data_IF_784195894831
#
_entry.id   IF_784195894831
#
_cell.length_a   1.000
_cell.length_b   1.000
_cell.length_c   1.000
_cell.angle_alpha   90.00
_cell.angle_beta   90.00
_cell.angle_gamma   90.00
#
_symmetry.space_group_name_H-M   'P 1'
#
loop_
_entity.id
_entity.type
_entity.pdbx_description
1 polymer ?
#
# COMPACT_ATOMS: atom_id res chain seq x y z
N UNK A 1 14.57 22.08 -3.52
CA UNK A 1 13.82 21.39 -2.39
C UNK A 1 13.86 20.08 -2.93
N UNK A 2 14.64 19.08 -2.19
CA UNK A 2 14.26 17.85 -2.08
C UNK A 2 13.36 17.13 -1.43
N UNK A 3 11.87 17.73 -1.61
CA UNK A 3 10.70 17.08 -1.04
C UNK A 3 11.05 16.42 -1.01
N UNK A 4 11.29 15.10 -0.30
CA UNK A 4 9.85 13.29 -0.19
C UNK A 4 11.20 12.46 -0.42
N UNK A 5 12.06 12.26 0.33
CA UNK A 5 12.39 10.69 0.54
C UNK A 5 12.62 11.16 2.40
N UNK A 6 11.74 11.82 2.95
CA UNK A 6 11.67 12.15 4.16
C UNK A 6 11.38 10.68 4.81
N UNK A 7 11.25 10.32 5.96
CA UNK A 7 10.95 9.63 6.63
C UNK A 7 9.56 9.40 7.16
N UNK A 8 9.26 10.32 7.06
CA UNK A 8 7.72 10.71 7.47
C UNK A 8 6.88 9.85 5.78
N UNK A 9 7.55 10.13 4.82
CA UNK A 9 6.84 9.83 3.64
C UNK A 9 6.60 8.02 3.68
N UNK A 10 7.62 7.81 3.98
CA UNK A 10 7.88 6.22 3.73
C UNK A 10 6.74 5.71 4.82
N UNK A 11 7.16 6.15 6.04
CA UNK A 11 6.08 5.57 7.54
C UNK A 11 4.65 5.40 6.66
N UNK A 12 4.32 6.93 6.88
CA UNK A 12 2.42 6.69 5.91
C UNK A 12 2.39 6.00 4.75
N UNK A 13 3.18 6.01 3.52
CA UNK A 13 3.16 5.14 2.99
C UNK A 13 2.86 3.42 3.03
N UNK A 14 4.26 3.07 4.29
CA UNK A 14 3.66 1.69 4.71
C UNK A 14 2.78 2.13 5.58
N UNK A 15 2.42 2.78 6.56
CA UNK A 15 0.81 2.71 6.69
C UNK A 15 -0.03 2.36 6.20
N UNK A 16 -0.20 3.05 5.13
CA UNK A 16 -1.48 2.39 4.05
C UNK A 16 -1.53 1.33 3.48
N UNK A 17 -0.48 0.54 2.54
CA UNK A 17 -0.29 -0.67 2.40
C UNK A 17 -0.45 -1.75 3.45
N UNK A 18 0.20 -1.15 4.76
CA UNK A 18 -0.82 -2.06 5.97
C UNK A 18 -2.43 -2.49 5.70
N UNK A 19 -2.59 -1.12 5.60
CA UNK A 19 -4.10 -1.46 5.69
C UNK A 19 -4.68 -2.22 4.61
N UNK A 20 -4.17 -1.54 3.40
CA UNK A 20 -4.45 -2.30 2.18
C UNK A 20 -4.12 -3.97 2.11
N UNK A 21 -2.97 -4.28 2.82
CA UNK A 21 -2.14 -5.56 2.57
C UNK A 21 -3.29 -7.08 3.14
N UNK A 22 -4.47 -6.72 3.56
CA UNK A 22 -5.38 -7.66 4.50
C UNK A 22 -5.90 -8.05 2.92
N UNK A 23 -6.35 -9.08 2.63
CA UNK A 23 -7.10 -9.51 1.76
C UNK A 23 -8.61 -9.67 1.94
N UNK A 24 -8.86 -9.62 3.02
CA UNK A 24 -10.64 -9.24 3.44
C UNK A 24 -10.73 -8.00 3.45
N UNK A 25 -9.87 -7.20 3.88
CA UNK A 25 -10.27 -5.56 3.24
C UNK A 25 -9.92 -5.67 2.00
N UNK A 26 -9.24 -5.59 1.13
CA UNK A 26 -9.65 -5.35 -0.22
C UNK A 26 -10.41 -6.02 -0.53
N UNK A 27 -11.27 -7.30 -0.51
CA UNK A 27 -12.42 -7.81 -0.92
C UNK A 27 -13.55 -6.67 -0.67
N UNK A 28 -13.91 -6.10 0.84
CA UNK A 28 -14.33 -5.69 1.11
C UNK A 28 -14.88 -4.50 0.42
N UNK A 29 -13.70 -3.11 0.11
CA UNK A 29 -13.48 -2.46 -0.55
C UNK A 29 -13.92 -2.76 -2.11
N UNK A 30 -13.72 -3.96 -2.96
CA UNK A 30 -14.69 -3.99 -3.81
C UNK A 30 -15.66 -4.43 -4.01
N UNK A 31 -16.54 -5.10 -2.74
CA UNK A 31 -17.86 -5.03 -2.43
C UNK A 31 -18.77 -3.66 -2.01
N UNK A 32 -17.64 -2.73 -1.97
CA UNK A 32 -18.30 -1.27 -1.58
C UNK A 32 -18.05 -0.60 -2.71
N UNK A 33 -17.20 -1.12 -3.25
CA UNK A 33 -16.95 0.23 -4.55
C UNK A 33 -17.88 -0.35 -5.63
N UNK A 34 -18.68 -1.37 -5.63
CA UNK A 34 -20.24 -1.66 -6.80
C UNK A 34 -21.70 -1.09 -6.00
N UNK A 35 -21.74 -1.45 -4.83
CA UNK A 35 -22.61 -0.76 -3.71
C UNK A 35 -22.90 -0.49 -2.39
N UNK A 36 -23.53 -0.14 -1.91
CA UNK A 36 -23.73 0.02 -0.44
C UNK A 36 -24.11 -1.33 0.22
N UNK A 37 -23.26 -1.37 1.26
CA UNK A 37 -23.23 -2.80 2.23
C UNK A 37 -23.84 -2.22 3.53
N UNK A 38 -24.22 -3.32 3.61
CA UNK A 38 -24.62 -3.58 5.53
C UNK A 38 -23.62 -4.37 6.01
N UNK A 39 -23.20 -4.42 7.34
CA UNK A 39 -22.53 -5.63 8.06
C UNK A 39 -23.02 -6.86 7.33
N UNK A 40 -24.15 -7.60 8.00
CA UNK A 40 -24.69 -8.63 7.50
C UNK A 40 -24.59 -8.93 5.99
N UNK A 41 -24.80 -7.77 5.22
CA UNK A 41 -24.32 -8.66 3.84
C UNK A 41 -22.52 -8.53 3.41
N UNK A 42 -22.04 -7.82 3.91
CA UNK A 42 -20.59 -8.07 3.81
C UNK A 42 -20.23 -9.30 4.56
N UNK A 43 -20.57 -9.92 5.86
CA UNK A 43 -20.24 -11.12 6.16
C UNK A 43 -20.61 -12.18 5.44
N UNK A 44 -21.99 -11.99 5.05
CA UNK A 44 -22.49 -13.28 4.14
C UNK A 44 -21.65 -13.50 2.74
N UNK A 45 -21.78 -12.30 2.32
CA UNK A 45 -20.91 -12.41 0.74
C UNK A 45 -19.01 -13.02 0.37
N UNK A 46 -18.44 -12.14 2.15
CA UNK A 46 -16.96 -12.90 2.71
C UNK A 46 -16.95 -13.95 2.75
N UNK A 47 -18.40 -14.64 3.72
CA UNK A 47 -18.00 -15.93 4.47
C UNK A 47 -17.07 -15.69 5.93
N UNK A 48 -17.70 -14.57 6.69
CA UNK A 48 -16.80 -14.07 7.55
C UNK A 48 -17.89 -14.19 8.38
N UNK A 49 -17.60 -13.73 10.33
CA UNK A 49 -18.38 -13.65 11.37
C UNK A 49 -18.23 -11.59 10.68
N UNK A 50 -20.04 -11.08 11.50
CA UNK A 50 -20.15 -9.97 11.69
C UNK A 50 -19.04 -9.20 12.73
N UNK A 51 -18.57 -9.96 13.34
CA UNK A 51 -17.67 -9.01 14.38
C UNK A 51 -16.41 -8.79 13.18
N UNK A 52 -15.93 -10.10 12.89
CA UNK A 52 -14.99 -9.52 11.99
C UNK A 52 -15.31 -8.78 10.95
N UNK A 53 -16.16 -8.34 10.12
CA UNK A 53 -16.57 -7.23 8.97
C UNK A 53 -16.48 -5.91 10.11
N UNK A 54 -16.68 -5.95 11.07
CA UNK A 54 -16.91 -4.73 12.20
C UNK A 54 -15.43 -4.08 12.59
N UNK A 55 -14.54 -4.97 12.60
CA UNK A 55 -13.08 -4.65 13.01
C UNK A 55 -12.38 -4.39 11.54
N UNK A 56 -12.69 -5.03 10.54
CA UNK A 56 -11.89 -4.61 9.29
C UNK A 56 -12.82 -2.98 9.13
N UNK A 57 -13.90 -3.05 8.81
CA UNK A 57 -14.59 -1.84 8.51
C UNK A 57 -14.12 -0.52 9.71
N UNK A 58 -13.59 -0.76 10.90
CA UNK A 58 -13.17 0.46 11.42
C UNK A 58 -12.18 0.92 11.37
N UNK A 59 -10.84 -0.08 10.87
CA UNK A 59 -9.67 0.13 10.30
C UNK A 59 -9.67 0.97 9.04
N UNK A 60 -10.75 0.63 8.30
CA UNK A 60 -10.64 1.39 6.86
C UNK A 60 -11.72 2.75 7.48
N UNK A 61 -12.66 2.68 8.33
CA UNK A 61 -13.41 4.33 8.52
C UNK A 61 -12.02 5.28 8.76
N UNK A 62 -11.64 4.49 9.78
CA UNK A 62 -10.55 5.59 10.80
C UNK A 62 -9.45 5.69 9.64
N UNK A 63 -9.17 4.94 9.11
CA UNK A 63 -8.24 5.46 7.39
C UNK A 63 -9.15 6.42 6.34
N UNK A 64 -9.98 6.75 6.69
CA UNK A 64 -11.00 7.58 5.91
C UNK A 64 -11.50 6.92 4.19
N UNK A 65 -11.24 5.58 4.21
CA UNK A 65 -11.71 5.07 3.08
C UNK A 65 -12.95 4.74 2.81
N UNK A 66 -13.58 4.66 3.67
CA UNK A 66 -15.04 4.15 3.71
C UNK A 66 -15.23 4.80 4.73
N UNK A 67 -16.65 5.47 4.20
CA UNK A 67 -18.02 5.84 5.41
C UNK A 67 -19.35 5.14 5.59
N UNK A 68 -19.99 5.44 6.68
CA UNK A 68 -21.05 4.84 6.94
C UNK A 68 -22.53 5.66 7.02
N UNK A 69 -23.37 6.05 6.33
CA UNK A 69 -24.99 5.99 6.56
C UNK A 69 -25.39 5.50 6.86
N UNK A 70 -26.70 6.33 7.90
CA UNK A 70 -27.27 5.77 8.52
C UNK A 70 -28.69 5.61 8.20
N UNK A 71 -29.73 4.61 7.87
CA UNK A 71 -30.43 4.67 6.75
C UNK A 71 -31.30 3.77 7.53
N UNK A 72 -32.33 4.61 8.71
CA UNK A 72 -33.29 3.79 9.29
C UNK A 72 -32.07 2.77 10.11
N UNK A 73 -33.29 1.63 10.66
CA UNK A 73 -32.47 0.54 11.57
C UNK A 73 -31.01 0.17 11.15
N UNK A 74 -30.58 0.69 9.67
CA UNK A 74 -29.45 -0.23 8.95
C UNK A 74 -28.38 0.75 9.03
N UNK A 75 -27.18 0.66 8.80
CA UNK A 75 -25.90 1.24 8.36
C UNK A 75 -25.40 0.91 7.78
N UNK A 76 -25.49 1.52 6.14
CA UNK A 76 -24.84 1.04 5.21
C UNK A 76 -23.29 1.87 5.06
N UNK A 77 -22.63 0.65 4.50
CA UNK A 77 -21.04 1.44 3.96
C UNK A 77 -21.19 1.70 2.77
N UNK A 78 -20.29 2.45 2.57
CA UNK A 78 -19.56 2.89 1.16
C UNK A 78 -18.17 3.24 1.17
N UNK A 79 -17.69 3.04 -0.15
CA UNK A 79 -15.96 3.62 -0.13
C UNK A 79 -15.89 5.61 -0.40
N UNK A 80 -14.92 5.91 0.05
CA UNK A 80 -14.90 7.48 -0.22
C UNK A 80 -14.11 7.35 -1.13
N UNK A 81 -14.17 7.78 -2.56
CA UNK A 81 -13.95 7.53 -3.63
C UNK A 81 -12.20 8.92 -3.60
N UNK A 82 -13.07 9.66 -3.06
CA UNK A 82 -12.08 10.97 -3.00
C UNK A 82 -10.87 10.74 -2.45
N UNK A 83 -10.79 9.81 -1.19
CA UNK A 83 -9.73 9.22 -0.56
C UNK A 83 -8.77 8.59 -0.75
N UNK A 84 -9.20 7.79 -1.55
CA UNK A 84 -9.14 6.43 -2.63
C UNK A 84 -8.42 6.91 -3.64
N UNK A 85 -8.52 8.07 -4.52
CA UNK A 85 -8.30 8.99 -5.43
C UNK A 85 -7.05 9.70 -4.94
N UNK A 86 -6.72 9.79 -3.30
CA UNK A 86 -5.61 10.84 -3.22
C UNK A 86 -4.86 9.59 -3.04
N UNK A 87 -5.22 8.33 -1.98
CA UNK A 87 -4.41 7.22 -1.60
C UNK A 87 -3.46 6.75 -3.07
N UNK A 88 -4.05 6.26 -4.04
CA UNK A 88 -3.66 6.30 -5.94
C UNK A 88 -2.97 6.75 -6.16
N UNK A 89 -2.22 8.71 -6.05
CA UNK A 89 -2.02 9.37 -6.39
C UNK A 89 -0.59 9.41 -5.62
N UNK A 90 -1.01 9.38 -3.88
CA UNK A 90 0.53 8.89 -3.32
C UNK A 90 1.25 8.21 -3.29
N UNK A 91 0.19 6.53 -3.38
CA UNK A 91 1.00 5.56 -3.95
C UNK A 91 1.71 5.45 -4.78
N UNK A 92 1.31 5.91 -6.30
CA UNK A 92 1.76 5.80 -7.47
C UNK A 92 3.41 6.82 -7.55
N UNK A 93 2.71 7.99 -6.88
CA UNK A 93 3.93 8.99 -7.21
C UNK A 93 5.19 8.62 -5.82
N UNK A 94 4.87 7.64 -5.17
CA UNK A 94 6.10 6.89 -4.28
C UNK A 94 6.84 5.71 -5.54
N UNK A 95 5.56 5.08 -6.38
CA UNK A 95 6.30 4.07 -7.05
C UNK A 95 7.07 4.54 -8.45
N UNK A 96 6.52 5.71 -8.94
CA UNK A 96 7.27 6.21 -10.05
C UNK A 96 8.50 7.13 -9.43
N UNK A 97 9.02 7.28 -7.98
CA UNK A 97 9.94 7.48 -7.81
C UNK A 97 11.14 6.09 -7.63
N UNK A 98 10.66 5.06 -7.64
CA UNK A 98 11.46 3.87 -7.64
C UNK A 98 11.56 3.79 -9.05
N UNK A 99 11.34 3.83 -9.76
CA UNK A 99 11.99 3.79 -11.44
C UNK A 99 12.32 4.76 -11.81
N UNK A 100 12.87 5.98 -10.98
CA UNK A 100 13.74 6.82 -11.92
C UNK A 100 14.93 6.04 -11.74
N UNK A 101 16.02 6.42 -12.88
CA UNK A 101 17.15 6.13 -12.77
C UNK A 101 18.25 6.98 -12.05
N UNK A 102 18.57 6.35 -11.07
CA UNK A 102 19.83 6.68 -9.99
C UNK A 102 20.64 7.98 -10.30
N UNK A 103 20.37 9.27 -10.46
CA UNK A 103 21.30 10.33 -10.63
C UNK A 103 22.52 10.29 -10.14
N UNK A 104 23.31 10.01 -11.36
CA UNK A 104 24.85 9.45 -11.32
C UNK A 104 25.24 10.45 -9.85
N UNK A 105 25.54 9.63 -8.83
CA UNK A 105 26.57 10.83 -7.37
C UNK A 105 27.69 11.18 -7.81
N UNK A 106 27.46 12.59 -8.05
CA UNK A 106 28.66 13.24 -8.64
C UNK A 106 29.36 12.84 -7.15
N UNK A 107 30.45 12.13 -6.33
CA UNK A 107 31.16 12.30 -5.29
C UNK A 107 32.00 12.74 -5.54
N UNK A 108 31.70 14.14 -4.94
CA UNK A 108 33.26 15.08 -4.56
C UNK A 108 34.42 14.22 -4.04
N UNK A 109 35.50 14.53 -4.45
CA UNK A 109 36.52 13.49 -4.32
C UNK A 109 37.27 13.71 -2.73
N UNK A 110 36.63 13.94 -1.62
CA UNK A 110 36.95 14.52 -0.38
C UNK A 110 35.90 13.58 0.72
N UNK A 111 35.49 12.78 0.44
CA UNK A 111 34.27 12.36 1.54
C UNK A 111 34.16 10.63 1.40
N UNK A 112 34.79 9.87 2.65
CA UNK A 112 34.27 8.87 2.75
C UNK A 112 35.24 7.63 2.48
N UNK A 113 36.28 7.15 2.52
CA UNK A 113 36.59 6.28 2.89
C UNK A 113 35.97 5.15 3.82
N UNK A 114 35.73 6.36 5.04
CA UNK A 114 35.41 5.55 6.30
C UNK A 114 34.20 4.76 6.72
N UNK A 115 33.42 4.70 5.53
CA UNK A 115 31.80 3.86 5.96
C UNK A 115 31.92 2.67 5.31
N UNK A 116 32.45 2.28 3.72
CA UNK A 116 32.70 1.15 3.71
C UNK A 116 33.50 -0.12 4.44
N UNK A 117 33.97 0.10 5.45
CA UNK A 117 35.07 -0.78 5.87
C UNK A 117 34.27 -1.58 6.32
N UNK A 118 33.15 -1.94 7.12
CA UNK A 118 31.77 -2.56 8.07
C UNK A 118 31.28 -3.66 6.63
N UNK A 119 31.65 -3.68 5.10
CA UNK A 119 30.54 -4.68 4.64
C UNK A 119 31.56 -5.46 3.66
N UNK A 120 33.31 -5.38 3.80
CA UNK A 120 33.81 -6.52 3.21
C UNK A 120 33.60 -7.85 3.58
N UNK A 121 33.16 -7.99 4.30
CA UNK A 121 32.45 -9.49 5.02
C UNK A 121 31.46 -10.01 4.78
N UNK A 122 30.32 -9.29 4.29
CA UNK A 122 28.88 -9.52 3.62
C UNK A 122 28.79 -9.49 2.55
N UNK A 123 28.79 -10.97 1.85
CA UNK A 123 28.70 -11.19 0.71
C UNK A 123 27.68 -9.95 -0.12
N UNK A 124 28.24 -8.99 -0.46
CA UNK A 124 27.39 -8.07 -1.47
C UNK A 124 27.44 -8.81 -2.57
N UNK A 125 27.38 -9.81 -2.81
CA UNK A 125 27.43 -11.21 -3.92
C UNK A 125 26.57 -10.43 -4.84
N UNK A 126 26.47 -9.55 -5.83
CA UNK A 126 25.67 -9.40 -7.29
C UNK A 126 25.11 -10.77 -7.51
N UNK A 127 24.21 -11.18 -6.86
CA UNK A 127 23.16 -12.29 -7.74
C UNK A 127 22.96 -11.52 -9.09
N UNK A 128 23.62 -12.13 -9.80
CA UNK A 128 23.21 -12.28 -11.48
C UNK A 128 21.92 -12.66 -11.68
N UNK A 129 21.01 -11.76 -11.56
CA UNK A 129 19.58 -12.55 -11.55
C UNK A 129 19.83 -13.13 -13.15
N UNK A 130 19.39 -14.40 -12.77
CA UNK A 130 19.54 -15.43 -14.46
C UNK A 130 18.49 -14.57 -14.78
N UNK A 131 17.90 -14.19 -16.48
CA UNK A 131 17.17 -13.81 -16.77
C UNK A 131 16.35 -14.76 -16.77
N UNK A 132 14.68 -14.18 -16.47
CA UNK A 132 13.60 -15.07 -16.50
C UNK A 132 13.22 -15.27 -17.90
N UNK A 133 13.47 -16.55 -18.66
CA UNK A 133 13.53 -17.12 -20.11
C UNK A 133 11.78 -17.12 -19.90
N UNK A 134 10.57 -16.09 -20.41
CA UNK A 134 9.42 -16.56 -20.48
C UNK A 134 9.31 -18.24 -21.77
N UNK A 135 8.74 -18.60 -21.14
CA UNK A 135 8.18 -20.02 -22.07
C UNK A 135 7.42 -19.03 -22.72
N UNK A 136 7.76 -19.43 -24.16
CA UNK A 136 6.43 -18.67 -24.94
C UNK A 136 5.91 -20.44 -25.12
N UNK A 137 4.68 -20.54 -24.36
CA UNK A 137 3.44 -22.09 -25.13
C UNK A 137 3.00 -21.76 -26.61
N UNK A 138 3.32 -22.41 -27.32
CA UNK A 138 2.60 -22.00 -28.51
C UNK A 138 1.50 -23.03 -28.00
#
# INVERSE_FOLDING_TARGET
MDIATGPDLIEETSQKLRILSVETRLRMLALLAERNLCVGALACQLGVSQGAVSQHLKILRDAGLVTAERDGYFVHYRVDREALALWQRELGGMLDRLQEEPKPVVVAAEATTTQCKMQKEGACARRKSKPVVGRATT
#
